data_IF_374276821257
#
_entry.id   IF_374276821257
#
_cell.length_a   1.000
_cell.length_b   1.000
_cell.length_c   1.000
_cell.angle_alpha   90.00
_cell.angle_beta   90.00
_cell.angle_gamma   90.00
#
_symmetry.space_group_name_H-M   'P 1'
#
loop_
_entity.id
_entity.type
_entity.pdbx_description
1 polymer ?
#
# COMPACT_ATOMS: atom_id res chain seq x y z
N UNK A 1 26.04 2.45 -17.46
CA UNK A 1 25.44 3.61 -17.26
C UNK A 1 23.90 3.39 -17.44
N UNK A 2 23.24 2.97 -18.80
CA UNK A 2 22.16 2.89 -19.79
C UNK A 2 21.18 1.98 -18.13
N UNK A 3 22.22 0.91 -18.06
CA UNK A 3 21.37 -0.22 -17.35
C UNK A 3 21.00 0.58 -15.88
N UNK A 4 21.96 1.23 -15.26
CA UNK A 4 21.60 2.23 -14.23
C UNK A 4 20.19 3.09 -13.89
N UNK A 5 20.39 3.87 -15.09
CA UNK A 5 19.03 4.47 -15.32
C UNK A 5 17.97 3.44 -15.32
N UNK A 6 18.17 2.37 -16.30
CA UNK A 6 16.75 1.72 -16.81
C UNK A 6 16.41 0.94 -14.97
N UNK A 7 17.55 0.76 -14.34
CA UNK A 7 16.82 0.06 -12.87
C UNK A 7 16.32 1.49 -11.92
N UNK A 8 16.93 2.63 -11.89
CA UNK A 8 16.81 3.47 -11.39
C UNK A 8 15.35 3.67 -11.81
N UNK A 9 14.57 3.69 -13.26
CA UNK A 9 13.69 3.91 -13.68
C UNK A 9 12.27 2.54 -12.88
N UNK A 10 12.76 1.66 -13.23
CA UNK A 10 11.78 0.92 -12.16
C UNK A 10 11.80 0.92 -10.94
N UNK A 11 12.91 1.57 -10.00
CA UNK A 11 13.05 1.53 -8.96
C UNK A 11 11.97 2.62 -8.16
N UNK A 12 11.83 4.07 -9.33
CA UNK A 12 10.51 4.89 -9.18
C UNK A 12 9.00 4.40 -9.35
N UNK A 13 8.80 3.52 -10.14
CA UNK A 13 7.70 2.70 -10.35
C UNK A 13 7.29 2.05 -9.41
N UNK A 14 8.55 1.32 -8.51
CA UNK A 14 7.94 0.14 -7.62
C UNK A 14 7.77 0.63 -6.17
N UNK A 15 8.82 1.89 -6.12
CA UNK A 15 8.83 3.18 -4.99
C UNK A 15 7.64 4.17 -5.16
N UNK A 16 6.64 3.99 -6.06
CA UNK A 16 5.54 4.59 -6.26
C UNK A 16 4.21 3.72 -5.66
N UNK A 17 4.41 2.30 -5.96
CA UNK A 17 3.44 1.31 -5.58
C UNK A 17 3.71 1.28 -3.87
N UNK A 18 5.27 1.09 -3.61
CA UNK A 18 5.33 0.69 -1.81
C UNK A 18 4.89 2.17 -1.42
N UNK A 19 4.84 3.01 -1.72
CA UNK A 19 4.48 4.46 -1.29
C UNK A 19 3.10 4.62 -0.94
N UNK A 20 1.86 4.12 -1.91
CA UNK A 20 0.51 4.53 -1.45
C UNK A 20 0.94 3.11 -0.81
N UNK A 21 0.98 2.19 -0.68
CA UNK A 21 0.58 0.97 0.57
C UNK A 21 1.05 1.43 1.48
N UNK A 22 3.01 1.97 1.82
CA UNK A 22 3.10 1.95 3.02
C UNK A 22 2.90 3.60 3.66
N UNK A 23 2.26 4.50 2.96
CA UNK A 23 1.31 5.07 3.44
C UNK A 23 -0.22 4.60 4.25
N UNK A 24 -0.77 3.66 3.37
CA UNK A 24 -1.70 3.57 3.89
C UNK A 24 -1.95 2.47 5.42
N UNK A 25 -0.68 1.79 5.51
CA UNK A 25 -0.07 0.94 6.35
C UNK A 25 0.11 1.55 7.76
N UNK A 26 0.70 2.68 7.26
CA UNK A 26 1.28 4.05 8.00
C UNK A 26 -0.16 4.48 9.25
N UNK A 27 -1.20 5.08 8.06
CA UNK A 27 -2.38 5.49 8.38
C UNK A 27 -3.18 4.48 9.54
N UNK A 28 -3.35 3.23 9.32
CA UNK A 28 -3.92 2.30 10.23
C UNK A 28 -3.00 2.00 11.28
N UNK A 29 -2.06 2.15 11.26
CA UNK A 29 -0.95 1.95 12.61
C UNK A 29 -0.64 3.49 13.27
N UNK A 30 -0.61 4.50 12.66
CA UNK A 30 -0.88 5.16 13.41
C UNK A 30 -1.87 6.12 14.27
N UNK A 31 -3.19 5.37 14.10
CA UNK A 31 -4.27 5.68 14.70
C UNK A 31 -4.77 4.51 15.64
N UNK A 32 -4.67 3.05 15.33
CA UNK A 32 -4.66 2.06 15.90
C UNK A 32 -3.64 1.06 16.36
N UNK A 33 -2.41 1.93 16.12
CA UNK A 33 -1.20 1.00 17.01
C UNK A 33 -1.33 -0.26 16.97
N UNK A 34 -1.69 -1.46 16.02
CA UNK A 34 -1.19 -2.61 15.81
C UNK A 34 -1.01 -2.86 14.14
N UNK A 35 0.29 -3.22 13.89
CA UNK A 35 0.16 -4.12 12.41
C UNK A 35 -0.84 -4.84 12.08
N UNK A 36 -1.28 -4.29 10.71
CA UNK A 36 -2.37 -5.13 10.06
C UNK A 36 -1.63 -5.48 8.59
N UNK A 37 -1.15 -7.10 9.01
CA UNK A 37 -1.42 -8.41 7.68
C UNK A 37 -2.19 -8.03 6.45
N UNK A 38 -3.32 -8.37 6.84
CA UNK A 38 -3.81 -8.34 5.70
C UNK A 38 -4.04 -6.97 4.91
N UNK A 39 -3.13 -5.71 5.41
CA UNK A 39 -3.20 -4.72 3.55
C UNK A 39 -3.03 -5.22 2.50
N UNK A 40 -1.64 -6.26 2.99
CA UNK A 40 -1.33 -7.01 1.57
C UNK A 40 -2.32 -7.35 0.88
N UNK A 41 -3.54 -8.11 1.15
CA UNK A 41 -4.87 -8.75 0.38
C UNK A 41 -5.74 -8.01 0.11
N UNK A 42 -5.77 -7.07 1.20
CA UNK A 42 -6.65 -5.85 0.24
C UNK A 42 -6.06 -5.07 -0.99
N UNK A 43 -4.76 -4.78 -1.13
CA UNK A 43 -4.49 -4.59 -2.18
C UNK A 43 -4.55 -5.05 -3.21
N UNK A 44 -4.43 -6.80 -3.08
CA UNK A 44 -4.95 -7.88 -3.86
C UNK A 44 -6.00 -7.71 -4.21
N UNK A 45 -7.15 -7.67 -3.06
CA UNK A 45 -8.12 -7.48 -3.55
C UNK A 45 -8.81 -6.38 -4.39
N UNK A 46 -8.40 -5.36 -4.14
CA UNK A 46 -8.70 -4.13 -5.02
C UNK A 46 -8.43 -4.30 -6.22
N UNK A 47 -6.80 -4.94 -6.40
CA UNK A 47 -6.74 -4.89 -7.88
C UNK A 47 -7.87 -5.74 -8.75
N UNK A 48 -8.26 -7.19 -8.02
CA UNK A 48 -9.39 -8.29 -8.17
C UNK A 48 -11.01 -7.15 -8.70
N UNK A 49 -10.65 -6.52 -7.61
CA UNK A 49 -11.97 -5.45 -8.52
C UNK A 49 -12.08 -4.43 -9.56
N UNK A 50 -10.53 -3.86 -9.95
CA UNK A 50 -10.19 -3.49 -11.37
C UNK A 50 -10.78 -4.15 -12.57
N UNK A 51 -10.11 -5.53 -12.37
CA UNK A 51 -10.21 -6.81 -13.06
C UNK A 51 -11.67 -6.77 -13.25
N UNK A 52 -11.98 -6.98 -12.43
CA UNK A 52 -14.01 -7.54 -12.54
C UNK A 52 -14.53 -6.71 -13.68
N UNK A 53 -14.11 -5.36 -13.59
CA UNK A 53 -14.47 -4.39 -14.23
C UNK A 53 -13.69 -4.49 -15.37
N UNK A 54 -12.75 -4.42 -15.88
CA UNK A 54 -11.71 -4.18 -16.64
C UNK A 54 -12.21 -5.75 -17.81
N UNK A 55 -12.53 -6.89 -17.30
CA UNK A 55 -12.72 -8.13 -18.33
C UNK A 55 -14.34 -8.26 -17.94
N UNK A 56 -15.11 -8.17 -17.53
CA UNK A 56 -16.53 -8.01 -17.00
C UNK A 56 -16.99 -6.79 -18.42
N UNK A 57 -16.75 -5.43 -17.94
CA UNK A 57 -17.29 -4.61 -18.48
C UNK A 57 -16.46 -4.43 -19.86
N UNK A 58 -15.24 -4.23 -20.09
CA UNK A 58 -14.45 -3.74 -21.40
C UNK A 58 -14.36 -2.19 -20.92
N UNK A 59 -14.38 -2.05 -19.60
CA UNK A 59 -13.81 -0.99 -18.91
C UNK A 59 -11.64 -0.61 -19.25
N UNK A 60 -11.59 1.02 -19.32
CA UNK A 60 -9.89 0.86 -19.03
C UNK A 60 -9.47 1.18 -17.70
N UNK A 61 -8.18 0.15 -17.17
CA UNK A 61 -7.96 0.24 -15.87
C UNK A 61 -8.16 1.22 -15.30
N UNK A 62 -7.99 2.74 -15.65
CA UNK A 62 -8.13 4.08 -14.90
C UNK A 62 -9.72 4.10 -14.57
N UNK A 63 -10.37 3.85 -15.68
CA UNK A 63 -12.20 4.36 -15.32
C UNK A 63 -12.89 3.04 -13.88
N UNK A 64 -11.77 1.66 -13.90
CA UNK A 64 -12.46 0.79 -12.77
C UNK A 64 -11.23 1.27 -11.50
N UNK A 65 -10.60 1.72 -11.48
CA UNK A 65 -9.71 2.09 -10.32
C UNK A 65 -10.80 2.86 -9.38
N UNK A 66 -11.98 4.03 -9.77
CA UNK A 66 -12.58 4.29 -8.08
C UNK A 66 -13.90 3.58 -7.98
N UNK A 67 -14.09 2.97 -8.61
CA UNK A 67 -15.29 1.44 -8.23
C UNK A 67 -14.26 0.71 -7.47
N UNK A 68 -12.99 0.66 -8.02
CA UNK A 68 -12.23 -0.96 -7.08
C UNK A 68 -11.71 -0.03 -5.15
N UNK A 69 -11.58 1.60 -5.37
CA UNK A 69 -10.90 1.85 -4.34
C UNK A 69 -12.35 2.01 -3.48
N UNK A 70 -13.64 1.98 -4.09
CA UNK A 70 -14.31 2.41 -3.15
C UNK A 70 -15.25 0.79 -2.82
N UNK A 71 -14.94 0.25 -3.03
CA UNK A 71 -14.82 -1.50 -2.87
C UNK A 71 -14.21 -1.68 -1.78
N UNK A 72 -12.44 -1.72 -2.00
CA UNK A 72 -11.78 -2.03 -1.35
C UNK A 72 -11.69 -1.18 0.39
N UNK A 73 -12.30 0.25 0.03
CA UNK A 73 -12.70 0.66 1.22
C UNK A 73 -13.68 0.38 1.83
N UNK A 74 -14.94 -0.15 1.18
CA UNK A 74 -15.98 -0.32 1.83
C UNK A 74 -15.85 -1.42 2.61
N UNK A 75 -14.60 -2.41 2.02
CA UNK A 75 -14.55 -4.09 2.62
C UNK A 75 -13.42 -3.47 3.88
N UNK A 76 -12.51 -2.66 3.79
CA UNK A 76 -11.61 -2.53 4.57
C UNK A 76 -13.05 -1.93 6.20
N UNK A 77 -13.87 -0.83 6.09
CA UNK A 77 -14.78 -0.45 6.56
C UNK A 77 -15.30 -1.75 7.96
N UNK A 78 -15.94 -2.83 6.28
CA UNK A 78 -16.36 -4.14 7.22
C UNK A 78 -15.69 -4.78 7.43
N UNK A 79 -14.36 -4.98 7.35
CA UNK A 79 -13.82 -5.80 8.31
C UNK A 79 -13.21 -5.10 9.77
N UNK A 80 -12.86 -3.81 9.68
CA UNK A 80 -13.16 -2.90 11.28
C UNK A 80 -14.64 -3.35 12.13
N UNK A 81 -15.58 -2.73 10.95
CA UNK A 81 -16.44 -3.12 12.07
C UNK A 81 -16.90 -4.29 12.83
N UNK A 82 -16.81 -5.69 11.94
CA UNK A 82 -17.45 -6.61 11.82
C UNK A 82 -15.94 -7.65 12.83
N UNK A 83 -15.14 -7.52 12.49
CA UNK A 83 -13.83 -7.66 13.77
C UNK A 83 -13.03 -6.67 14.48
N UNK A 84 -12.35 -6.22 13.91
CA UNK A 84 -11.66 -5.12 15.23
C UNK A 84 -11.99 -4.00 16.02
N UNK A 85 -13.01 -4.15 15.58
CA UNK A 85 -14.02 -2.91 16.30
C UNK A 85 -14.51 -3.96 17.95
N UNK A 86 -14.78 -4.83 17.65
CA UNK A 86 -14.81 -5.94 19.01
C UNK A 86 -13.78 -6.49 19.65
N UNK A 87 -12.10 -5.98 19.19
CA UNK A 87 -11.17 -6.48 19.41
C UNK A 87 -10.46 -5.41 20.02
N UNK A 88 -11.11 -4.06 19.53
CA UNK A 88 -10.02 -2.87 19.81
C UNK A 88 -9.39 -2.70 20.98
N UNK A 89 -9.73 -3.23 22.35
CA UNK A 89 -9.66 -3.38 23.93
C UNK A 89 -8.91 -4.83 23.80
N UNK A 90 -8.61 -5.60 23.14
CA UNK A 90 -7.56 -6.48 23.38
C UNK A 90 -6.06 -6.36 23.36
N UNK A 91 -5.15 -7.40 23.57
CA UNK A 91 -4.02 -6.72 23.25
C UNK A 91 -3.93 -6.46 21.65
N UNK A 92 -2.47 -5.79 21.59
CA UNK A 92 -2.58 -5.78 19.96
C UNK A 92 -1.89 -6.86 19.37
N UNK A 93 -1.44 -7.85 20.11
CA UNK A 93 -0.88 -9.41 19.38
C UNK A 93 -2.32 -10.00 18.80
N UNK A 94 -4.04 -9.82 19.76
CA UNK A 94 -4.70 -10.47 19.75
C UNK A 94 -5.13 -10.12 18.04
N UNK A 95 -5.28 -8.21 17.98
CA UNK A 95 -5.36 -7.81 16.67
C UNK A 95 -4.59 -8.35 15.85
N UNK A 96 -3.00 -8.46 15.91
CA UNK A 96 -2.26 -8.84 14.87
C UNK A 96 -2.63 -10.45 14.34
N UNK A 97 -2.63 -11.28 15.06
CA UNK A 97 -3.23 -12.52 14.76
C UNK A 97 -4.68 -12.77 14.16
N UNK A 98 -5.67 -12.04 14.59
CA UNK A 98 -6.90 -11.70 14.14
C UNK A 98 -6.65 -11.10 12.22
N UNK A 99 -5.43 -10.08 12.13
CA UNK A 99 -5.63 -9.77 11.03
C UNK A 99 -4.76 -10.78 9.62
N UNK A 100 -3.94 -11.95 10.37
CA UNK A 100 -3.62 -13.02 9.45
C UNK A 100 -5.14 -13.99 9.43
N UNK A 101 -5.96 -13.69 10.28
CA UNK A 101 -6.93 -14.71 9.94
C UNK A 101 -8.00 -13.62 8.46
N UNK A 102 -7.85 -12.77 8.67
CA UNK A 102 -8.50 -11.86 7.69
C UNK A 102 -7.70 -12.12 6.68
N UNK A 103 -6.71 -12.42 6.21
CA UNK A 103 -5.25 -11.78 5.52
C UNK A 103 -5.76 -13.68 4.24
N UNK A 104 -5.95 -14.96 5.32
CA UNK A 104 -6.54 -15.76 4.81
C UNK A 104 -7.37 -16.07 3.67
N UNK A 105 -8.53 -15.12 4.86
CA UNK A 105 -10.37 -14.87 4.33
C UNK A 105 -10.14 -14.26 3.00
N UNK A 106 -9.05 -13.02 3.09
CA UNK A 106 -9.33 -12.32 1.83
C UNK A 106 -8.97 -13.13 0.49
N UNK A 107 -7.88 -13.69 0.53
CA UNK A 107 -7.02 -14.26 -0.14
C UNK A 107 -7.59 -15.54 -0.49
N UNK A 108 -8.65 -16.60 0.09
CA UNK A 108 -9.40 -17.95 -0.22
C UNK A 108 -10.67 -16.72 -0.78
N UNK A 109 -11.17 -15.99 -0.43
CA UNK A 109 -12.40 -14.94 -1.45
C UNK A 109 -11.85 -15.10 -2.89
N UNK A 110 -10.50 -14.14 -3.02
CA UNK A 110 -10.13 -13.66 -4.45
C UNK A 110 -9.92 -15.09 -4.92
N UNK A 111 -9.49 -16.32 -4.39
CA UNK A 111 -9.30 -17.27 -5.18
C UNK A 111 -10.43 -18.11 -5.37
N UNK A 112 -11.39 -18.18 -4.69
CA UNK A 112 -12.99 -18.69 -4.90
C UNK A 112 -13.04 -18.00 -6.10
N UNK A 113 -13.43 -16.56 -6.30
CA UNK A 113 -14.47 -15.57 -7.04
C UNK A 113 -13.41 -15.71 -8.54
N UNK A 114 -12.25 -15.78 -9.15
CA UNK A 114 -11.39 -15.41 -9.46
C UNK A 114 -10.02 -16.53 -9.97
N UNK A 115 -10.28 -17.75 -9.24
CA UNK A 115 -9.24 -18.52 -9.54
C UNK A 115 -7.91 -18.51 -9.11
N UNK A 116 -7.20 -19.76 -9.05
CA UNK A 116 -5.41 -19.17 -8.47
C UNK A 116 -4.86 -19.17 -9.56
N UNK A 117 -4.89 -18.79 -10.86
CA UNK A 117 -4.25 -18.71 -11.65
C UNK A 117 -4.00 -17.03 -12.12
N UNK A 118 -2.65 -16.93 -12.85
CA UNK A 118 -2.10 -15.78 -13.14
C UNK A 118 -3.19 -14.57 -14.20
N UNK A 119 -3.29 -13.37 -13.32
CA UNK A 119 -4.44 -12.66 -14.62
C UNK A 119 -3.55 -11.44 -15.27
N UNK A 120 -4.48 -10.82 -16.36
CA UNK A 120 -3.58 -9.39 -16.86
C UNK A 120 -5.24 -8.84 -16.73
N UNK A 121 -4.76 -7.39 -16.74
CA UNK A 121 -6.13 -6.53 -17.57
C UNK A 121 -6.06 -6.10 -18.61
N UNK A 122 -5.60 -6.47 -19.41
CA UNK A 122 -5.42 -6.29 -21.27
C UNK A 122 -4.26 -6.88 -21.52
N UNK A 123 -5.08 -8.03 -22.76
CA UNK A 123 -4.59 -8.86 -23.42
C UNK A 123 -4.45 -8.05 -24.93
N UNK A 124 -3.06 -7.75 -24.85
CA UNK A 124 -2.34 -7.36 -25.95
C UNK A 124 -0.68 -6.47 -25.70
N UNK A 125 -0.36 -6.39 -26.98
CA UNK A 125 1.08 -6.04 -27.38
C UNK A 125 1.07 -4.59 -27.09
N UNK A 126 1.37 -4.22 -25.53
CA UNK A 126 1.74 -2.43 -25.84
C UNK A 126 3.02 -2.49 -26.10
N UNK A 127 3.47 -1.84 -27.12
CA UNK A 127 4.31 -1.45 -27.59
C UNK A 127 5.00 0.06 -26.33
N UNK A 128 6.35 -0.39 -25.82
CA UNK A 128 7.39 0.20 -25.36
C UNK A 128 7.56 1.56 -25.86
N UNK A 129 7.48 2.58 -25.41
CA UNK A 129 8.41 4.11 -25.94
C UNK A 129 10.20 3.89 -25.49
N UNK A 130 10.46 3.89 -26.77
CA UNK A 130 12.32 3.52 -26.77
C UNK A 130 12.68 4.68 -26.59
N UNK A 131 13.05 5.67 -26.02
CA UNK A 131 13.75 6.78 -25.90
C UNK A 131 15.55 6.77 -25.76
N UNK A 132 16.15 6.25 -26.79
CA UNK A 132 17.69 5.66 -26.77
C UNK A 132 17.92 4.11 -26.38
N UNK A 133 18.18 3.85 -25.60
CA UNK A 133 18.71 2.47 -24.88
C UNK A 133 17.73 2.54 -23.93
N UNK A 134 16.92 3.56 -23.22
CA UNK A 134 15.47 3.22 -22.17
C UNK A 134 14.53 2.74 -22.30
N UNK A 135 13.98 1.47 -22.14
CA UNK A 135 12.90 0.92 -22.48
C UNK A 135 11.53 1.54 -21.21
N UNK A 136 10.70 2.62 -21.87
CA UNK A 136 9.89 2.81 -20.47
C UNK A 136 8.45 2.66 -21.42
N UNK A 137 7.70 1.53 -20.61
CA UNK A 137 6.45 1.30 -20.77
C UNK A 137 5.24 2.20 -20.27
N UNK A 138 4.44 2.67 -20.82
CA UNK A 138 3.01 3.71 -20.81
C UNK A 138 2.85 3.16 -19.64
N UNK A 139 2.28 1.92 -18.84
CA UNK A 139 1.76 2.04 -17.89
C UNK A 139 2.70 2.39 -16.75
N UNK A 140 4.31 2.61 -16.83
CA UNK A 140 4.92 3.03 -15.95
C UNK A 140 4.77 4.37 -15.46
N UNK A 141 4.60 5.30 -16.34
CA UNK A 141 4.58 6.97 -16.33
C UNK A 141 3.08 6.92 -15.62
N UNK A 142 2.12 6.31 -16.04
CA UNK A 142 0.81 6.60 -15.43
C UNK A 142 0.70 5.79 -13.82
N UNK A 143 1.14 4.78 -13.63
CA UNK A 143 1.95 4.51 -12.20
C UNK A 143 2.24 5.66 -11.13
N UNK A 144 3.52 6.04 -11.53
CA UNK A 144 4.31 7.54 -11.00
C UNK A 144 3.28 8.73 -11.35
N UNK A 145 2.74 8.81 -11.85
CA UNK A 145 1.67 10.15 -11.92
C UNK A 145 1.08 9.97 -11.34
N UNK A 146 -0.04 8.93 -10.98
CA UNK A 146 -1.03 8.69 -10.50
C UNK A 146 -0.95 8.35 -8.77
N UNK A 147 0.79 7.56 -8.65
CA UNK A 147 0.82 8.15 -7.05
C UNK A 147 1.16 9.30 -6.84
N UNK A 148 2.02 10.25 -7.46
CA UNK A 148 1.99 11.74 -7.44
C UNK A 148 1.12 12.24 -7.12
N UNK A 149 -0.05 12.22 -7.65
CA UNK A 149 -1.15 12.55 -7.59
C UNK A 149 -2.57 12.43 -6.42
N UNK A 150 -2.26 11.03 -6.11
CA UNK A 150 -3.17 10.82 -4.72
C UNK A 150 -2.04 11.10 -3.48
N UNK A 151 -0.45 11.38 -3.91
CA UNK A 151 0.28 11.47 -2.43
C UNK A 151 -0.18 13.29 -2.03
N UNK A 152 -0.52 13.68 -3.41
CA UNK A 152 -0.51 15.51 -3.62
C UNK A 152 -2.19 15.47 -3.02
N UNK A 153 -3.37 14.99 -3.27
CA UNK A 153 -4.52 14.39 -2.67
C UNK A 153 -4.61 14.71 -1.43
N UNK A 154 -4.06 13.19 -0.79
CA UNK A 154 -3.91 12.78 0.67
C UNK A 154 -3.01 13.83 1.57
N UNK A 155 -1.99 14.52 0.72
CA UNK A 155 -1.20 15.72 1.86
C UNK A 155 -2.94 16.84 1.56
N UNK A 156 -2.95 17.38 0.85
CA UNK A 156 -4.06 18.43 0.87
C UNK A 156 -5.49 18.22 1.66
N UNK A 157 -5.89 16.72 1.80
CA UNK A 157 -6.86 15.66 2.56
C UNK A 157 -6.61 15.96 4.23
N UNK A 158 -4.87 15.43 4.38
CA UNK A 158 -4.67 15.81 6.12
C UNK A 158 -4.56 17.03 5.95
N UNK A 159 -4.14 18.24 5.24
CA UNK A 159 -3.37 19.24 5.79
C UNK A 159 -4.75 20.12 5.93
N UNK A 160 -5.82 20.23 5.03
CA UNK A 160 -6.50 21.40 4.94
C UNK A 160 -8.05 20.59 5.29
N UNK A 161 -8.19 19.76 5.03
CA UNK A 161 -9.57 18.89 6.03
C UNK A 161 -9.55 19.35 7.39
N UNK A 162 -11.41 18.97 7.91
CA UNK A 162 -11.39 18.61 9.26
C UNK A 162 -11.00 17.43 10.02
N UNK A 163 -11.53 16.44 8.88
CA UNK A 163 -11.11 15.24 8.97
C UNK A 163 -9.64 14.66 9.09
N UNK A 164 -8.99 15.06 8.16
CA UNK A 164 -7.71 14.90 7.78
C UNK A 164 -6.78 15.62 9.46
N UNK A 165 -6.92 16.82 9.82
CA UNK A 165 -7.09 18.01 11.15
C UNK A 165 -7.02 16.34 12.10
N UNK A 166 -8.09 15.91 12.51
CA UNK A 166 -8.98 14.80 13.30
C UNK A 166 -8.11 13.55 13.35
N UNK A 167 -7.68 12.83 12.18
CA UNK A 167 -6.63 12.27 12.53
C UNK A 167 -5.50 12.10 12.49
N UNK A 168 -4.60 13.46 12.19
CA UNK A 168 -3.57 13.78 12.65
C UNK A 168 -3.68 13.40 14.29
N UNK A 169 -4.80 14.74 14.54
CA UNK A 169 -4.18 14.39 16.08
C UNK A 169 -4.58 13.24 17.26
N UNK A 170 -5.98 12.55 16.46
CA UNK A 170 -5.73 10.76 17.16
C UNK A 170 -4.15 9.96 16.90
N UNK A 171 -3.43 10.19 15.98
CA UNK A 171 -2.14 9.69 15.35
C UNK A 171 -1.31 10.11 16.23
N UNK A 172 -1.05 11.52 16.61
CA UNK A 172 -0.30 12.41 17.97
C UNK A 172 -0.81 11.71 19.30
N UNK A 173 -1.84 11.97 19.68
CA UNK A 173 -2.15 11.41 20.69
C UNK A 173 -3.95 11.04 20.91
N UNK A 174 -4.04 9.52 21.30
CA UNK A 174 -5.81 8.96 21.03
C UNK A 174 -6.33 9.87 22.44
N UNK A 175 -5.68 9.62 22.83
CA UNK A 175 -6.37 10.20 24.87
C UNK A 175 -6.81 11.78 24.46
N UNK A 176 -6.47 12.38 23.92
CA UNK A 176 -6.40 13.71 24.12
C UNK A 176 -7.46 14.24 23.30
N UNK A 177 -7.06 13.32 21.99
CA UNK A 177 -8.30 13.88 21.15
C UNK A 177 -9.54 12.90 21.35
N UNK A 178 -9.69 12.48 22.35
CA UNK A 178 -10.80 11.96 22.77
C UNK A 178 -11.61 12.90 23.92
N UNK A 179 -10.73 13.67 25.06
CA UNK A 179 -11.15 14.36 25.88
C UNK A 179 -11.64 15.86 25.00
N UNK A 180 -10.74 16.17 23.99
CA UNK A 180 -10.85 17.81 22.89
C UNK A 180 -12.44 17.15 22.48
N UNK A 181 -13.17 16.00 22.42
CA UNK A 181 -14.35 15.98 21.57
C UNK A 181 -14.28 15.37 20.25
N UNK A 182 -13.42 14.87 19.64
CA UNK A 182 -12.71 14.45 18.52
C UNK A 182 -14.07 13.15 18.09
N UNK A 183 -14.69 12.75 17.25
CA UNK A 183 -15.57 11.75 16.97
C UNK A 183 -14.56 10.51 16.81
N UNK A 184 -13.97 9.50 17.89
CA UNK A 184 -12.95 8.77 17.20
C UNK A 184 -13.71 7.42 16.57
N UNK A 185 -14.62 6.47 16.78
CA UNK A 185 -15.20 5.89 15.72
C UNK A 185 -15.10 6.06 13.69
N UNK A 186 -15.76 7.67 13.86
CA UNK A 186 -15.90 8.05 12.33
C UNK A 186 -14.14 8.77 12.11
N UNK A 187 -13.44 8.77 13.11
CA UNK A 187 -11.68 9.02 12.46
C UNK A 187 -11.16 7.65 11.96
N UNK A 188 -11.66 6.73 12.28
CA UNK A 188 -11.18 5.52 12.13
C UNK A 188 -11.68 4.95 11.08
N UNK A 189 -12.91 5.01 11.08
CA UNK A 189 -13.84 4.52 10.04
C UNK A 189 -13.34 5.43 8.62
N UNK A 190 -12.89 6.44 8.50
CA UNK A 190 -12.40 6.95 7.47
C UNK A 190 -10.81 6.83 7.23
N UNK A 191 -9.88 6.26 8.50
CA UNK A 191 -8.94 6.03 8.18
C UNK A 191 -8.92 4.51 7.61
N UNK A 192 -9.75 3.88 7.69
CA UNK A 192 -9.90 2.21 7.22
C UNK A 192 -10.34 2.76 5.84
N UNK A 193 -10.99 3.57 4.84
CA UNK A 193 -11.61 3.85 4.22
C UNK A 193 -10.51 4.60 3.33
N UNK A 194 -9.65 5.39 3.60
CA UNK A 194 -8.63 6.21 2.67
C UNK A 194 -7.43 4.85 3.02
N UNK A 195 -6.83 4.20 3.79
CA UNK A 195 -5.51 3.37 3.68
C UNK A 195 -6.28 2.08 3.39
N UNK A 196 -7.63 1.38 2.96
CA UNK A 196 -7.68 0.56 2.33
C UNK A 196 -8.33 1.09 0.80
N UNK A 197 -8.46 2.34 0.57
CA UNK A 197 -8.30 2.94 -0.74
C UNK A 197 -7.03 3.21 -1.07
N UNK A 198 -6.00 3.28 -0.64
CA UNK A 198 -4.69 3.46 -1.08
C UNK A 198 -4.20 2.14 -1.22
N UNK A 199 -4.62 1.30 -0.73
CA UNK A 199 -4.33 -0.41 -0.94
C UNK A 199 -4.55 -0.57 -1.75
N UNK A 200 -5.95 -0.53 -2.27
CA UNK A 200 -6.38 -0.93 -3.62
C UNK A 200 -5.82 -0.06 -4.57
N UNK A 201 -5.24 0.71 -4.79
CA UNK A 201 -4.69 1.78 -5.77
C UNK A 201 -3.26 1.12 -5.98
N UNK A 202 -2.56 0.72 -5.11
CA UNK A 202 -1.09 0.13 -5.09
C UNK A 202 -1.05 -1.19 -5.48
N UNK A 203 -2.18 -2.09 -5.31
CA UNK A 203 -2.58 -3.37 -6.00
C UNK A 203 -2.86 -3.32 -7.75
N UNK A 204 -3.71 -2.39 -8.00
CA UNK A 204 -4.16 -1.96 -9.27
C UNK A 204 -2.70 -1.97 -9.83
N UNK A 205 -1.82 -0.74 -9.64
CA UNK A 205 -0.43 -0.25 -10.19
C UNK A 205 0.21 -1.56 -9.75
N UNK A 206 0.40 -2.46 -9.30
CA UNK A 206 1.28 -3.81 -9.13
C UNK A 206 0.92 -5.09 -10.29
N UNK A 207 -0.37 -4.89 -10.25
CA UNK A 207 -1.10 -5.70 -11.37
C UNK A 207 -1.31 -4.98 -12.66
N UNK A 208 -0.80 -3.84 -13.17
CA UNK A 208 -0.60 -3.11 -14.21
C UNK A 208 0.71 -3.28 -14.61
N UNK A 209 1.48 -2.92 -13.29
CA UNK A 209 3.47 -3.43 -13.69
C UNK A 209 4.06 -4.70 -14.07
N UNK A 210 3.02 -5.90 -13.35
CA UNK A 210 3.09 -7.39 -13.27
C UNK A 210 2.02 -7.64 -13.67
N UNK A 211 2.04 -8.97 -13.27
CA UNK A 211 0.71 -10.09 -13.58
C UNK A 211 -0.08 -10.12 -12.11
N UNK A 212 -1.50 -10.02 -12.60
CA UNK A 212 -2.18 -9.72 -10.96
C UNK A 212 -2.06 -11.64 -10.73
N UNK A 213 -1.98 -12.23 -9.82
CA UNK A 213 -2.00 -13.64 -8.69
C UNK A 213 -2.67 -13.44 -7.39
N UNK A 214 -2.93 -14.42 -6.79
CA UNK A 214 -3.84 -14.22 -5.71
C UNK A 214 -3.21 -14.12 -4.50
N UNK A 215 -0.99 -14.26 -4.56
CA UNK A 215 -0.31 -13.99 -3.23
C UNK A 215 0.14 -12.65 -3.90
N UNK A 216 -0.16 -11.97 -4.61
CA UNK A 216 0.63 -10.92 -5.22
C UNK A 216 0.28 -9.79 -4.02
N UNK A 217 -0.33 -9.49 -3.45
CA UNK A 217 -0.10 -8.56 -1.90
C UNK A 217 0.55 -9.06 -0.86
N UNK A 218 0.76 -10.57 -0.77
CA UNK A 218 1.19 -11.21 0.51
C UNK A 218 2.85 -10.93 0.35
N UNK A 219 3.37 -11.33 -1.57
CA UNK A 219 4.49 -10.68 -1.22
C UNK A 219 4.94 -9.36 -0.98
N UNK A 220 4.55 -8.63 -1.42
CA UNK A 220 4.51 -6.94 -0.89
C UNK A 220 4.22 -6.43 0.09
N UNK A 221 3.69 -7.32 1.27
CA UNK A 221 3.44 -7.00 2.64
C UNK A 221 4.42 -6.71 3.28
N UNK A 222 5.72 -7.46 3.41
CA UNK A 222 6.53 -7.23 3.89
C UNK A 222 7.64 -5.89 3.30
N UNK A 223 7.98 -6.05 1.90
CA UNK A 223 8.32 -4.92 1.26
C UNK A 223 7.44 -3.49 2.08
N UNK A 224 6.11 -3.45 1.58
CA UNK A 224 5.40 -2.10 2.29
C UNK A 224 5.85 -1.76 3.94
N UNK A 225 6.00 -2.64 4.29
CA UNK A 225 6.38 -2.68 6.03
C UNK A 225 7.30 -2.18 6.21
N UNK A 226 8.70 -2.34 5.74
CA UNK A 226 9.86 -2.14 5.47
C UNK A 226 9.86 -0.68 5.14
N UNK A 227 9.11 -0.29 4.23
CA UNK A 227 8.87 1.25 3.53
C UNK A 227 8.11 1.98 4.62
N UNK A 228 7.65 1.35 5.25
CA UNK A 228 6.56 1.72 6.71
C UNK A 228 7.48 2.46 7.57
N UNK A 229 8.02 1.37 8.45
CA UNK A 229 8.95 1.37 9.59
C UNK A 229 10.40 2.22 8.75
N UNK A 230 10.94 1.79 7.72
CA UNK A 230 11.99 3.04 7.25
C UNK A 230 11.47 4.35 7.47
N UNK A 231 10.29 4.66 7.09
CA UNK A 231 9.95 6.12 6.89
C UNK A 231 9.77 6.87 8.27
N UNK A 232 9.06 5.72 9.10
CA UNK A 232 8.79 6.09 10.64
C UNK A 232 7.30 5.64 10.22
N UNK A 233 7.28 4.37 11.36
CA UNK A 233 5.76 4.04 10.89
C UNK A 233 4.89 4.84 11.63
N UNK A 234 3.60 5.05 11.60
CA UNK A 234 2.53 6.31 11.87
C UNK A 234 2.57 7.36 11.31
N UNK A 235 4.14 7.72 10.06
CA UNK A 235 3.92 9.25 10.06
C UNK A 235 3.91 8.92 8.25
N UNK A 236 2.87 9.49 7.69
CA UNK A 236 2.57 9.41 6.16
C UNK A 236 3.66 9.70 5.52
N UNK A 237 4.07 11.04 5.79
CA UNK A 237 5.08 11.13 5.12
C UNK A 237 6.74 10.80 4.98
N UNK A 238 6.58 10.25 5.97
CA UNK A 238 8.03 9.50 6.85
C UNK A 238 8.28 7.72 5.69
N UNK A 239 6.76 7.58 5.56
CA UNK A 239 6.62 6.16 4.28
C UNK A 239 6.77 6.75 2.81
N UNK A 240 6.42 7.86 2.47
CA UNK A 240 6.66 8.35 1.12
C UNK A 240 8.08 7.90 1.04
N UNK A 241 8.90 8.52 1.83
CA UNK A 241 10.23 8.85 1.61
C UNK A 241 11.10 6.94 1.99
N UNK A 242 10.35 6.31 2.51
CA UNK A 242 10.32 4.75 2.63
C UNK A 242 10.27 4.16 1.43
N UNK A 243 8.89 4.00 1.03
CA UNK A 243 8.56 3.09 -0.64
C UNK A 243 9.84 3.94 -1.31
N UNK A 244 10.01 4.91 -1.56
CA UNK A 244 10.84 5.37 -2.85
C UNK A 244 12.35 4.93 -2.39
N UNK A 245 13.41 4.98 -1.03
CA UNK A 245 13.73 4.42 -1.05
C UNK A 245 13.98 2.67 -0.87
N UNK A 246 13.90 1.88 -0.50
CA UNK A 246 12.80 0.82 -0.48
C UNK A 246 13.16 -0.12 -2.12
N UNK A 247 12.13 1.04 -2.87
CA UNK A 247 11.65 0.57 -4.19
C UNK A 247 13.17 1.04 -5.00
N UNK A 248 13.77 1.77 -4.79
CA UNK A 248 15.31 1.70 -5.31
C UNK A 248 16.12 1.18 -4.97
N UNK A 249 16.40 0.83 -3.57
CA UNK A 249 17.13 -0.46 -3.32
C UNK A 249 16.93 -1.54 -3.80
N UNK A 250 15.44 -2.42 -4.13
CA UNK A 250 14.78 -3.38 -4.31
C UNK A 250 15.56 -3.39 -5.93
N UNK A 251 15.63 -2.35 -6.85
CA UNK A 251 15.67 -2.68 -8.09
C UNK A 251 17.23 -2.51 -8.34
N UNK A 252 17.67 -1.23 -7.73
CA UNK A 252 18.95 -1.43 -8.11
C UNK A 252 20.36 -2.68 -7.53
N UNK A 253 19.45 -3.40 -6.69
CA UNK A 253 20.65 -4.30 -5.89
C UNK A 253 20.31 -5.22 -7.25
N UNK A 254 19.72 -5.67 -8.19
CA UNK A 254 19.27 -6.57 -8.98
C UNK A 254 20.92 -6.93 -10.06
N UNK A 255 21.83 -5.87 -9.99
CA UNK A 255 22.77 -5.38 -10.48
C UNK A 255 23.94 -6.36 -9.82
N UNK A 256 23.49 -6.87 -8.66
CA UNK A 256 24.64 -7.65 -7.84
C UNK A 256 24.37 -8.94 -7.34
N UNK A 257 22.93 -9.00 -7.26
CA UNK A 257 22.28 -9.92 -6.32
C UNK A 257 21.01 -10.27 -7.73
N UNK A 258 20.46 -11.43 -7.10
CA UNK A 258 19.66 -12.45 -8.41
C UNK A 258 18.09 -11.48 -8.17
N UNK A 259 17.54 -11.12 -8.90
CA UNK A 259 16.20 -10.41 -8.43
C UNK A 259 15.06 -11.41 -8.32
N UNK A 260 15.44 -12.60 -7.80
CA UNK A 260 14.61 -13.40 -6.75
C UNK A 260 14.74 -13.12 -5.23
N UNK A 261 16.23 -12.33 -4.51
CA UNK A 261 16.17 -11.92 -3.19
C UNK A 261 15.72 -10.39 -3.45
N UNK A 262 15.03 -9.53 -4.30
CA UNK A 262 14.95 -8.87 -4.00
C UNK A 262 13.96 -7.72 -2.80
N UNK A 263 13.20 -8.90 -2.20
CA UNK A 263 12.54 -8.58 -0.58
C UNK A 263 13.41 -8.79 0.15
N UNK A 264 14.67 -9.47 -0.07
CA UNK A 264 15.31 -9.70 1.22
C UNK A 264 16.41 -8.37 1.17
N UNK A 265 16.50 -7.64 0.46
CA UNK A 265 16.79 -6.17 0.76
C UNK A 265 16.06 -5.29 1.04
N UNK A 266 15.18 -5.08 0.90
CA UNK A 266 13.97 -4.60 2.12
C UNK A 266 13.71 -5.40 3.68
N UNK A 267 13.77 -6.03 3.57
CA UNK A 267 14.10 -6.75 5.14
C UNK A 267 15.21 -6.20 5.70
N UNK A 268 16.35 -6.53 5.14
CA UNK A 268 17.46 -5.90 5.43
C UNK A 268 17.62 -4.47 5.66
N UNK A 269 17.49 -3.58 5.04
CA UNK A 269 17.31 -2.18 5.37
C UNK A 269 16.34 -1.73 6.38
N UNK A 270 15.11 -2.63 6.16
CA UNK A 270 14.22 -2.68 7.56
C UNK A 270 15.10 -2.83 8.85
N UNK A 271 15.98 -4.12 8.69
CA UNK A 271 16.48 -4.52 10.03
C UNK A 271 17.59 -3.61 10.64
N UNK A 272 18.42 -3.45 9.70
CA UNK A 272 19.63 -2.04 9.41
C UNK A 272 18.81 -0.95 10.14
N UNK A 273 17.49 -0.54 9.52
CA UNK A 273 17.16 1.02 10.21
C UNK A 273 16.35 0.66 11.85
N UNK A 274 16.32 -0.36 11.88
CA UNK A 274 15.81 -1.02 13.39
C UNK A 274 17.01 -0.53 14.72
N UNK A 275 18.19 -1.44 14.10
CA UNK A 275 19.41 -1.07 14.70
C UNK A 275 19.70 0.32 14.70
N UNK A 276 19.93 1.07 13.66
CA UNK A 276 21.01 2.21 13.70
C UNK A 276 19.61 3.62 14.52
N UNK A 277 18.52 3.45 14.22
CA UNK A 277 17.41 4.48 13.96
C UNK A 277 16.00 4.08 14.10
N UNK A 278 15.33 3.05 15.47
CA UNK A 278 14.37 2.29 15.51
C UNK A 278 13.15 3.50 15.52
N UNK A 279 13.02 4.84 15.42
CA UNK A 279 11.88 5.48 15.57
C UNK A 279 11.71 6.11 13.89
N UNK A 280 12.71 5.28 13.03
CA UNK A 280 12.58 5.74 11.75
C UNK A 280 13.12 6.84 10.99
N UNK A 281 12.79 7.42 10.01
CA UNK A 281 13.76 8.34 9.38
C UNK A 281 12.95 9.34 9.57
N UNK A 282 12.14 9.47 10.20
CA UNK A 282 11.09 10.74 10.38
C UNK A 282 11.21 9.82 12.08
N UNK A 283 11.00 11.16 13.01
CA UNK A 283 10.38 10.51 14.22
C UNK A 283 9.23 9.99 14.57
N UNK A 284 9.10 8.70 14.38
CA UNK A 284 7.57 7.89 14.42
C UNK A 284 6.92 8.15 16.04
N UNK A 285 6.09 8.37 16.26
CA UNK A 285 5.42 8.47 17.61
C UNK A 285 5.37 6.25 17.28
N UNK A 286 6.24 5.74 19.32
CA UNK A 286 5.83 4.66 19.05
C UNK A 286 4.25 4.31 20.17
#
# INVERSE_FOLDING_TARGET
MTEILQLAIYGVVLGSILTLGAIGVSLIFGILRFAHFAHGDLMTLGAYFALSLVVGLGFPVWASAPFAIVGAALVAIAIDQTVYRHLRKAAPIILLISSFGIAIALRSVVQLIWGPHNEVYASGIQMPWRVGDLVIKPDHVWIVLGAVVLVIALHLFLTRTKMGKAMRAMSDNMDLALVSGIPSERVIMVTWAVGGGLAAVAGIFLGMDTRLHPVMGWSLLLPVFAAAILGGIGRPYGAIAGGMVIGLAMEMSTMVINPTYKPAVAFALMVLMLIVRPQGLFKGNP
#
